data_IF_152310674980
#
_entry.id   IF_152310674980
#
_cell.length_a   1.000
_cell.length_b   1.000
_cell.length_c   1.000
_cell.angle_alpha   90.00
_cell.angle_beta   90.00
_cell.angle_gamma   90.00
#
_symmetry.space_group_name_H-M   'P 1'
#
loop_
_entity.id
_entity.type
_entity.pdbx_description
1 polymer ?
#
# COMPACT_ATOMS: atom_id res chain seq x y z
N UNK A 1 -11.67 -15.51 -51.74
CA UNK A 1 -10.75 -16.56 -52.24
C UNK A 1 -10.09 -17.10 -50.71
N UNK A 2 -8.89 -17.64 -51.02
CA UNK A 2 -7.89 -18.31 -49.86
C UNK A 2 -7.75 -17.48 -49.03
N UNK A 3 -7.27 -16.60 -49.30
CA UNK A 3 -6.99 -15.31 -47.96
C UNK A 3 -7.88 -14.71 -47.18
N UNK A 4 -8.76 -15.04 -47.56
CA UNK A 4 -10.25 -14.67 -46.64
C UNK A 4 -10.35 -15.70 -45.45
N UNK A 5 -10.18 -16.83 -45.81
CA UNK A 5 -10.24 -17.79 -44.99
C UNK A 5 -8.78 -18.26 -43.85
N UNK A 6 -7.87 -17.81 -44.58
CA UNK A 6 -6.96 -17.94 -43.69
C UNK A 6 -7.14 -16.41 -42.57
N UNK A 7 -7.27 -15.29 -42.92
CA UNK A 7 -7.32 -14.41 -42.29
C UNK A 7 -8.74 -14.43 -40.62
N UNK A 8 -9.40 -15.47 -41.06
CA UNK A 8 -10.80 -15.68 -40.16
C UNK A 8 -9.64 -16.56 -38.89
N UNK A 9 -9.14 -17.62 -39.56
CA UNK A 9 -8.44 -18.56 -39.21
C UNK A 9 -7.54 -17.82 -37.85
N UNK A 10 -6.80 -17.30 -38.60
CA UNK A 10 -5.72 -17.00 -37.82
C UNK A 10 -6.08 -15.51 -36.51
N UNK A 11 -7.21 -15.07 -36.42
CA UNK A 11 -8.24 -14.21 -35.52
C UNK A 11 -8.74 -14.98 -34.58
N UNK A 12 -9.01 -16.10 -34.73
CA UNK A 12 -9.72 -16.93 -33.56
C UNK A 12 -8.54 -17.42 -33.22
N UNK A 13 -7.37 -17.71 -33.40
CA UNK A 13 -6.05 -18.47 -32.78
C UNK A 13 -6.11 -17.40 -31.87
N UNK A 14 -5.41 -16.40 -32.42
CA UNK A 14 -5.32 -15.01 -31.75
C UNK A 14 -6.31 -14.44 -30.09
N UNK A 15 -7.42 -14.71 -30.32
CA UNK A 15 -8.48 -15.16 -29.37
C UNK A 15 -8.46 -15.72 -28.27
N UNK A 16 -8.56 -16.73 -28.83
CA UNK A 16 -7.72 -17.85 -27.86
C UNK A 16 -6.68 -17.95 -26.48
N UNK A 17 -5.71 -17.06 -27.34
CA UNK A 17 -4.84 -16.91 -26.59
C UNK A 17 -4.78 -15.83 -25.63
N UNK A 18 -5.41 -14.81 -25.86
CA UNK A 18 -5.66 -13.24 -25.14
C UNK A 18 -6.75 -13.84 -23.54
N UNK A 19 -7.65 -15.11 -23.80
CA UNK A 19 -8.30 -15.79 -22.90
C UNK A 19 -7.60 -16.59 -21.74
N UNK A 20 -6.73 -17.21 -22.19
CA UNK A 20 -5.68 -18.00 -21.52
C UNK A 20 -5.03 -17.40 -19.96
N UNK A 21 -4.47 -16.57 -20.62
CA UNK A 21 -3.49 -15.36 -19.81
C UNK A 21 -4.52 -14.34 -18.97
N UNK A 22 -5.53 -14.78 -18.88
CA UNK A 22 -6.27 -13.84 -17.88
C UNK A 22 -6.42 -14.18 -16.50
N UNK A 23 -6.13 -15.94 -16.49
CA UNK A 23 -6.53 -16.32 -15.25
C UNK A 23 -5.89 -17.33 -14.25
N UNK A 24 -4.57 -16.54 -14.57
CA UNK A 24 -3.42 -16.88 -13.74
C UNK A 24 -2.84 -15.72 -12.76
N UNK A 25 -4.04 -15.06 -12.23
CA UNK A 25 -3.24 -13.76 -11.53
C UNK A 25 -4.39 -13.39 -10.51
N UNK A 26 -4.04 -14.76 -9.16
CA UNK A 26 -4.17 -14.64 -7.94
C UNK A 26 -3.11 -13.97 -7.48
N UNK A 27 -3.43 -12.64 -6.73
CA UNK A 27 -1.99 -12.53 -6.40
C UNK A 27 -2.48 -12.79 -4.65
N UNK A 28 -1.45 -12.83 -3.93
CA UNK A 28 -1.17 -13.23 -2.22
C UNK A 28 -2.17 -11.77 -1.84
N UNK A 29 -2.52 -11.50 -0.48
CA UNK A 29 -3.02 -10.46 0.10
C UNK A 29 -1.70 -10.29 1.44
N UNK A 30 -1.39 -9.28 0.56
CA UNK A 30 -0.23 -8.76 1.75
C UNK A 30 -0.20 -7.70 2.38
N UNK A 31 -0.45 -7.27 3.87
CA UNK A 31 -0.67 -6.34 4.28
C UNK A 31 0.24 -5.76 3.97
N UNK A 32 0.67 -4.31 3.47
CA UNK A 32 1.23 -3.60 3.16
C UNK A 32 1.10 -2.03 4.35
N UNK A 33 2.73 -2.13 5.15
CA UNK A 33 2.60 -0.46 5.90
C UNK A 33 2.17 0.54 5.17
N UNK A 34 1.08 1.20 6.27
CA UNK A 34 0.45 2.26 6.06
C UNK A 34 1.51 3.24 6.45
N UNK A 35 1.84 4.43 5.43
CA UNK A 35 2.67 5.65 5.57
C UNK A 35 2.25 6.93 5.35
N UNK A 36 2.76 8.18 5.86
CA UNK A 36 2.71 9.04 5.21
C UNK A 36 3.40 10.11 5.53
N UNK A 37 4.25 11.09 4.36
CA UNK A 37 5.03 12.18 4.66
C UNK A 37 4.82 13.32 4.87
N UNK A 38 4.96 13.74 6.29
CA UNK A 38 4.94 15.48 6.71
C UNK A 38 5.61 16.35 6.49
N UNK A 39 5.82 17.22 6.22
CA UNK A 39 6.07 18.67 5.60
C UNK A 39 5.64 19.86 6.11
N UNK A 40 6.71 20.47 6.80
CA UNK A 40 6.25 21.89 7.44
C UNK A 40 7.86 22.85 7.44
N UNK A 41 8.00 23.91 6.92
CA UNK A 41 9.01 24.63 6.99
C UNK A 41 9.94 24.24 7.13
N UNK A 42 10.58 23.29 5.70
CA UNK A 42 11.69 22.35 5.69
C UNK A 42 11.91 21.06 7.03
N UNK A 43 11.10 20.84 7.50
CA UNK A 43 11.12 19.85 8.72
C UNK A 43 10.63 18.53 7.69
N UNK A 44 10.44 17.40 7.66
CA UNK A 44 10.03 16.66 7.61
C UNK A 44 9.65 15.90 8.88
N UNK A 45 8.63 14.71 8.65
CA UNK A 45 8.43 13.61 9.73
C UNK A 45 7.78 12.62 8.98
N UNK A 46 7.83 11.46 8.81
CA UNK A 46 7.07 10.01 8.78
C UNK A 46 6.71 9.75 9.94
N UNK A 47 5.03 9.27 9.54
CA UNK A 47 4.12 8.64 10.35
C UNK A 47 3.65 7.34 9.58
N UNK A 48 4.39 6.40 10.45
CA UNK A 48 3.52 4.87 9.79
C UNK A 48 3.04 3.81 10.90
N UNK A 49 2.44 2.85 10.10
CA UNK A 49 2.40 1.10 10.93
C UNK A 49 3.49 0.35 10.77
N UNK A 50 3.81 -0.20 11.47
CA UNK A 50 4.61 -1.21 11.50
C UNK A 50 3.97 -2.26 11.76
N UNK A 51 4.26 -3.38 11.34
CA UNK A 51 3.36 -4.77 11.12
C UNK A 51 4.48 -5.69 11.88
N UNK A 52 4.65 -6.36 12.95
CA UNK A 52 5.38 -7.53 12.88
C UNK A 52 5.28 -8.78 12.38
N UNK A 53 3.81 -9.13 11.54
CA UNK A 53 4.11 -10.32 10.92
C UNK A 53 3.57 -9.35 9.61
N UNK A 54 4.07 -10.02 8.47
CA UNK A 54 3.86 -9.13 6.60
C UNK A 54 2.12 -9.82 6.25
N UNK A 55 1.86 -10.40 7.08
CA UNK A 55 0.42 -11.19 6.97
C UNK A 55 -0.96 -11.14 7.95
N UNK A 56 -0.53 -10.20 8.88
CA UNK A 56 -1.63 -9.60 10.04
C UNK A 56 -1.06 -8.41 10.36
N UNK A 57 -2.39 -7.73 10.53
CA UNK A 57 -2.60 -6.62 11.14
C UNK A 57 -2.27 -6.50 12.84
N UNK A 58 -1.69 -7.43 13.05
CA UNK A 58 -1.56 -7.06 14.39
C UNK A 58 -0.29 -8.63 14.65
N UNK A 59 0.03 -8.06 15.50
CA UNK A 59 0.66 -7.13 16.70
C UNK A 59 1.13 -5.93 15.24
N UNK A 60 0.73 -4.63 15.79
CA UNK A 60 1.06 -3.19 15.17
C UNK A 60 1.58 -2.28 16.27
N UNK A 61 2.07 -1.11 15.82
CA UNK A 61 2.92 0.01 16.22
C UNK A 61 3.08 1.13 15.18
N UNK A 62 2.40 2.19 15.65
CA UNK A 62 2.53 3.26 15.14
C UNK A 62 3.57 4.29 15.27
N UNK A 63 4.31 4.01 14.57
CA UNK A 63 6.02 4.77 14.11
C UNK A 63 5.80 6.59 14.19
N UNK A 64 6.51 7.42 14.40
CA UNK A 64 6.51 8.67 14.26
C UNK A 64 8.15 8.97 14.02
N UNK A 65 8.43 9.04 13.09
CA UNK A 65 10.11 9.54 12.88
C UNK A 65 10.39 10.65 12.79
N UNK A 66 11.18 11.33 13.54
CA UNK A 66 11.78 12.93 13.21
C UNK A 66 13.07 13.36 13.19
N UNK A 67 13.54 14.05 12.53
CA UNK A 67 15.26 13.88 12.74
C UNK A 67 15.81 13.92 13.91
N UNK A 68 15.12 14.29 15.01
CA UNK A 68 15.94 14.04 16.51
C UNK A 68 15.93 12.14 16.35
N UNK A 69 14.97 11.75 16.07
CA UNK A 69 14.67 10.01 16.47
C UNK A 69 13.40 9.38 16.16
N UNK A 70 13.26 8.18 16.00
CA UNK A 70 11.62 7.70 16.52
C UNK A 70 11.45 7.78 17.83
N UNK A 71 10.05 7.36 17.46
CA UNK A 71 8.81 7.50 18.71
C UNK A 71 7.67 6.64 18.12
N UNK A 72 7.77 5.73 19.30
CA UNK A 72 6.62 4.84 19.09
C UNK A 72 5.15 5.40 20.17
N UNK A 73 4.06 6.31 19.20
CA UNK A 73 2.93 6.84 19.89
C UNK A 73 1.91 5.82 20.41
N UNK A 74 1.90 4.78 19.51
CA UNK A 74 0.74 3.60 19.76
C UNK A 74 0.64 2.17 19.40
N UNK A 75 0.68 1.39 20.16
CA UNK A 75 0.82 -0.13 19.56
C UNK A 75 -0.54 -0.75 20.22
N UNK A 76 -0.86 -2.00 19.33
CA UNK A 76 -2.03 -2.58 19.76
C UNK A 76 -1.58 -4.41 19.04
N UNK A 77 -1.74 -5.24 20.51
CA UNK A 77 -1.25 -6.59 19.98
C UNK A 77 -2.73 -7.35 19.49
N UNK A 78 -3.79 -6.97 19.82
CA UNK A 78 -5.41 -7.97 19.26
C UNK A 78 -6.60 -7.12 18.94
N UNK A 79 -6.19 -5.76 18.99
CA UNK A 79 -7.06 -4.87 17.96
C UNK A 79 -6.77 -4.63 16.09
N UNK A 80 -7.18 -5.40 15.68
CA UNK A 80 -7.14 -5.25 13.93
C UNK A 80 -7.59 -3.91 14.23
N UNK A 81 -7.05 -2.78 13.30
CA UNK A 81 -7.39 -1.66 12.42
C UNK A 81 -7.07 -0.23 13.31
N UNK A 82 -6.99 -0.72 14.50
CA UNK A 82 -6.58 0.35 16.10
C UNK A 82 -5.36 0.95 15.26
N UNK A 83 -4.37 0.72 14.62
CA UNK A 83 -2.87 1.63 14.47
C UNK A 83 -3.10 2.32 13.26
N UNK A 84 -3.65 1.38 12.20
CA UNK A 84 -4.47 2.80 11.18
C UNK A 84 -5.45 3.35 11.26
N UNK A 85 -6.45 3.25 12.13
CA UNK A 85 -6.93 4.63 12.72
C UNK A 85 -6.65 5.51 13.80
N UNK A 86 -5.17 5.30 14.35
CA UNK A 86 -4.33 5.66 15.03
C UNK A 86 -3.58 7.10 14.08
N UNK A 87 -2.76 6.39 12.67
CA UNK A 87 -2.20 7.24 12.31
C UNK A 87 -3.26 8.21 10.70
N UNK A 88 -4.35 7.67 10.71
CA UNK A 88 -5.43 8.12 10.12
C UNK A 88 -5.68 9.69 11.00
N UNK A 89 -6.36 9.46 12.32
CA UNK A 89 -6.26 10.38 13.42
C UNK A 89 -5.15 11.44 13.11
N UNK A 90 -3.83 11.01 13.75
CA UNK A 90 -2.83 12.01 13.72
C UNK A 90 -2.68 12.25 12.76
N UNK A 91 -2.29 11.76 11.13
CA UNK A 91 -1.99 12.81 10.16
C UNK A 91 -3.59 14.30 10.01
N UNK A 92 -4.62 13.87 10.25
CA UNK A 92 -5.81 14.80 10.55
C UNK A 92 -4.77 15.72 11.56
N UNK A 93 -4.70 15.23 12.84
CA UNK A 93 -3.75 16.67 13.61
C UNK A 93 -2.89 17.13 13.17
N UNK A 94 -1.98 16.23 12.14
CA UNK A 94 -0.87 17.85 11.89
C UNK A 94 -1.09 18.50 10.90
N UNK A 95 -2.66 17.87 9.45
CA UNK A 95 -2.74 18.43 8.49
C UNK A 95 -3.41 19.87 9.30
N UNK A 96 -4.00 19.60 10.76
CA UNK A 96 -4.58 20.81 11.37
C UNK A 96 -3.64 21.96 12.11
N UNK A 97 -2.62 21.71 12.28
CA UNK A 97 -0.97 22.44 13.14
C UNK A 97 -0.58 22.80 11.66
N UNK A 98 -0.73 22.58 10.02
CA UNK A 98 -0.23 22.90 8.81
C UNK A 98 0.88 22.06 8.30
N UNK A 99 0.78 21.19 8.56
CA UNK A 99 1.67 20.41 8.03
C UNK A 99 1.15 20.09 6.74
N UNK A 100 1.66 19.20 5.76
CA UNK A 100 1.38 19.28 4.37
C UNK A 100 2.00 17.15 4.35
N UNK A 101 0.43 16.71 4.24
CA UNK A 101 1.24 14.79 4.56
C UNK A 101 0.59 14.22 3.28
N UNK A 102 1.19 13.68 3.02
CA UNK A 102 1.14 12.93 1.48
C UNK A 102 1.23 11.43 1.98
N UNK A 103 0.26 10.44 1.13
CA UNK A 103 0.36 8.82 1.57
C UNK A 103 1.40 9.08 0.74
N UNK A 104 2.35 7.58 1.48
CA UNK A 104 3.32 7.09 0.70
C UNK A 104 2.70 6.11 -0.22
N UNK A 105 3.20 5.22 -1.11
CA UNK A 105 3.24 4.72 -2.16
C UNK A 105 3.79 2.96 -1.23
N UNK A 106 2.89 1.84 -1.22
CA UNK A 106 3.22 0.71 -0.41
C UNK A 106 4.22 -0.40 -1.23
N UNK A 107 5.40 -0.06 -0.81
CA UNK A 107 6.46 -0.57 -1.44
C UNK A 107 6.84 -1.79 -1.02
N UNK A 108 6.67 -1.97 -0.08
CA UNK A 108 6.35 -3.42 0.83
C UNK A 108 5.65 -4.74 -0.12
N UNK A 109 4.41 -4.50 -0.96
CA UNK A 109 4.03 -5.33 -2.07
C UNK A 109 5.13 -5.82 -3.03
N UNK A 110 6.12 -5.09 -3.65
CA UNK A 110 7.00 -5.14 -4.30
C UNK A 110 8.50 -6.44 -4.23
N UNK A 111 8.63 -6.58 -3.13
CA UNK A 111 9.31 -7.27 -2.59
C UNK A 111 8.98 -9.42 -2.30
#
# INVERSE_FOLDING_TARGET
>A
GCCHYYREFVMRQLLYLCVGASALFSSPLIVADEAYACQHNGLERTIKVSYENSDSQIPCKVVYEKDSGTQILWSSENEAGYCEAKVASFVERQRGWGWNCTKLAATAAVQ
#
